data_IF_270484702969
#
_entry.id   IF_270484702969
#
_cell.length_a   1.000
_cell.length_b   1.000
_cell.length_c   1.000
_cell.angle_alpha   90.00
_cell.angle_beta   90.00
_cell.angle_gamma   90.00
#
_symmetry.space_group_name_H-M   'P 1'
#
loop_
_entity.id
_entity.type
_entity.pdbx_description
1 polymer ?
#
# COMPACT_ATOMS: atom_id res chain seq x y z
N UNK A 1 19.66 -54.34 -5.14
CA UNK A 1 18.80 -52.87 -5.29
C UNK A 1 18.84 -52.08 -3.81
N UNK A 2 19.56 -52.18 -3.16
CA UNK A 2 20.14 -51.17 -2.20
C UNK A 2 21.49 -50.02 -2.56
N UNK A 3 22.23 -50.72 -3.01
CA UNK A 3 23.51 -49.43 -3.99
C UNK A 3 22.52 -48.26 -5.01
N UNK A 4 21.81 -48.87 -5.41
CA UNK A 4 21.12 -47.60 -6.06
C UNK A 4 20.49 -46.81 -5.82
N UNK A 5 19.44 -47.41 -4.82
CA UNK A 5 18.44 -46.12 -3.28
C UNK A 5 19.45 -45.43 -3.19
N UNK A 6 20.63 -45.44 -2.36
CA UNK A 6 21.68 -45.04 -1.73
C UNK A 6 22.17 -44.11 -2.65
N UNK A 7 22.88 -44.13 -3.86
CA UNK A 7 23.32 -43.60 -4.87
C UNK A 7 22.14 -41.91 -5.24
N UNK A 8 20.82 -42.78 -5.36
CA UNK A 8 19.89 -41.68 -5.59
C UNK A 8 19.50 -40.92 -4.71
N UNK A 9 19.21 -41.22 -3.25
CA UNK A 9 18.99 -40.06 -2.09
C UNK A 9 20.21 -39.16 -2.08
N UNK A 10 22.25 -39.57 -2.27
CA UNK A 10 22.82 -38.61 -2.32
C UNK A 10 22.58 -37.47 -3.29
N UNK A 11 22.42 -38.11 -4.01
CA UNK A 11 22.27 -36.81 -5.66
C UNK A 11 20.89 -35.71 -5.42
N UNK A 12 19.84 -36.17 -4.19
CA UNK A 12 19.02 -35.29 -4.08
C UNK A 12 19.02 -33.78 -3.05
N UNK A 13 20.17 -34.59 -2.40
CA UNK A 13 20.75 -34.24 -1.07
C UNK A 13 21.84 -32.85 -1.88
N UNK A 14 22.53 -33.75 -2.49
CA UNK A 14 23.77 -32.50 -3.24
C UNK A 14 23.70 -31.74 -4.49
N UNK A 15 21.81 -31.86 -4.59
CA UNK A 15 21.40 -30.80 -5.76
C UNK A 15 20.57 -29.18 -5.02
N UNK A 16 21.74 -28.20 -5.27
CA UNK A 16 21.51 -27.09 -4.21
C UNK A 16 20.49 -26.59 -4.59
N UNK A 17 19.04 -27.46 -3.79
CA UNK A 17 17.60 -26.48 -4.61
C UNK A 17 17.30 -25.27 -3.98
N UNK A 18 18.44 -24.24 -3.34
CA UNK A 18 18.58 -23.07 -2.75
C UNK A 18 19.06 -22.04 -3.92
N UNK A 19 19.85 -23.16 -4.50
CA UNK A 19 20.81 -21.94 -5.96
C UNK A 19 19.53 -21.05 -6.46
N UNK A 20 18.34 -21.36 -7.05
CA UNK A 20 17.25 -20.34 -7.90
C UNK A 20 15.97 -20.09 -6.78
N UNK A 21 16.09 -20.44 -5.28
CA UNK A 21 15.62 -20.00 -4.58
C UNK A 21 16.06 -18.65 -4.04
N UNK A 22 17.60 -18.38 -4.06
CA UNK A 22 17.80 -17.12 -3.24
C UNK A 22 17.79 -15.87 -4.00
N UNK A 23 17.47 -16.10 -5.79
CA UNK A 23 17.25 -14.89 -6.05
C UNK A 23 15.84 -14.81 -6.62
N UNK A 24 14.90 -15.43 -5.59
CA UNK A 24 13.53 -14.85 -5.74
C UNK A 24 13.53 -14.31 -4.23
N UNK A 25 14.13 -14.67 -3.86
CA UNK A 25 14.19 -14.16 -2.00
C UNK A 25 14.66 -12.79 -1.89
N UNK A 26 15.78 -12.51 -2.58
CA UNK A 26 16.34 -11.11 -2.66
C UNK A 26 15.23 -10.02 -3.36
N UNK A 27 14.91 -10.74 -4.58
CA UNK A 27 13.76 -9.35 -4.88
C UNK A 27 12.91 -9.46 -4.42
N UNK A 28 12.04 -10.17 -3.66
CA UNK A 28 10.73 -10.21 -2.71
C UNK A 28 11.43 -9.42 -1.36
N UNK A 29 12.55 -9.44 -1.15
CA UNK A 29 13.00 -8.56 -0.31
C UNK A 29 12.69 -7.19 -0.68
N UNK A 30 13.70 -6.58 -1.42
CA UNK A 30 13.65 -5.28 -2.20
C UNK A 30 12.33 -4.95 -2.26
N UNK A 31 11.24 -5.88 -3.11
CA UNK A 31 10.29 -5.26 -3.45
C UNK A 31 9.22 -5.32 -2.05
N UNK A 32 9.31 -5.74 -0.66
CA UNK A 32 9.02 -5.62 0.40
C UNK A 32 9.44 -4.35 0.85
N UNK A 33 10.75 -3.72 0.68
CA UNK A 33 11.24 -2.95 1.49
C UNK A 33 11.07 -1.66 0.73
N UNK A 34 10.39 -1.53 -0.04
CA UNK A 34 10.27 -0.79 -1.00
C UNK A 34 8.46 -0.43 -0.57
N UNK A 35 7.67 -1.42 -0.27
CA UNK A 35 6.40 -1.31 -0.05
C UNK A 35 6.39 -0.68 1.27
N UNK A 36 7.47 -1.50 2.24
CA UNK A 36 7.05 -0.60 3.73
C UNK A 36 8.24 0.45 3.77
N UNK A 37 9.03 0.94 3.11
CA UNK A 37 9.60 2.10 3.28
C UNK A 37 8.95 3.15 2.46
N UNK A 38 8.70 3.22 1.56
CA UNK A 38 8.39 3.86 0.88
C UNK A 38 6.85 4.72 0.19
N UNK A 39 5.91 3.14 0.23
CA UNK A 39 4.14 3.50 -0.21
C UNK A 39 3.86 3.74 0.91
N UNK A 40 4.03 3.03 2.02
CA UNK A 40 3.62 2.70 3.52
C UNK A 40 3.43 4.35 3.99
N UNK A 41 4.40 5.07 3.91
CA UNK A 41 4.77 6.76 4.69
C UNK A 41 3.72 7.46 3.70
N UNK A 42 4.30 7.20 2.20
CA UNK A 42 3.48 8.20 0.88
C UNK A 42 1.94 8.34 1.16
N UNK A 43 1.40 6.52 1.97
CA UNK A 43 0.00 6.55 2.11
C UNK A 43 -0.57 7.40 3.10
N UNK A 44 0.01 7.30 4.23
CA UNK A 44 0.12 8.32 4.97
C UNK A 44 0.00 9.68 5.23
N UNK A 45 1.17 10.14 4.47
CA UNK A 45 1.31 11.37 4.22
C UNK A 45 0.51 11.71 3.09
N UNK A 46 0.21 11.05 2.27
CA UNK A 46 -1.54 11.77 1.10
C UNK A 46 -2.52 11.84 2.21
N UNK A 47 -2.62 11.20 3.26
CA UNK A 47 -4.01 11.40 3.96
C UNK A 47 -3.54 12.25 4.96
N UNK A 48 -2.77 12.46 5.63
CA UNK A 48 -2.89 14.07 6.16
C UNK A 48 -2.75 15.33 5.32
N UNK A 49 -2.22 15.63 4.36
CA UNK A 49 -2.61 16.32 3.49
C UNK A 49 -3.61 16.17 3.06
N UNK A 50 -4.79 15.51 2.71
CA UNK A 50 -5.89 15.45 2.62
C UNK A 50 -6.83 16.05 3.53
N UNK A 51 -6.51 15.23 5.00
CA UNK A 51 -7.09 15.61 6.36
C UNK A 51 -6.99 17.36 6.60
N UNK A 52 -5.74 17.43 6.22
CA UNK A 52 -5.35 19.34 6.38
C UNK A 52 -6.14 20.42 5.69
N UNK A 53 -6.25 19.73 4.16
CA UNK A 53 -7.33 20.42 3.27
C UNK A 53 -8.49 20.50 3.76
N UNK A 54 -9.04 19.51 4.06
CA UNK A 54 -10.36 19.27 5.07
C UNK A 54 -10.57 20.71 6.23
N UNK A 55 -9.74 20.22 6.72
CA UNK A 55 -9.73 21.37 8.15
C UNK A 55 -9.44 22.58 7.35
N UNK A 56 -8.81 23.09 6.77
CA UNK A 56 -8.33 24.39 6.16
C UNK A 56 -10.07 24.78 5.60
N UNK A 57 -10.62 24.39 5.10
CA UNK A 57 -12.17 24.29 4.41
C UNK A 57 -13.20 24.58 5.47
N UNK A 58 -12.96 23.30 6.61
CA UNK A 58 -13.96 23.93 7.27
C UNK A 58 -13.74 25.37 8.20
N UNK A 59 -12.57 25.47 8.65
CA UNK A 59 -11.76 26.93 9.29
C UNK A 59 -12.39 28.04 7.90
N UNK A 60 -12.33 28.16 7.01
CA UNK A 60 -12.72 29.02 5.96
C UNK A 60 -14.42 29.32 5.67
N UNK A 61 -15.04 27.59 5.70
CA UNK A 61 -16.39 27.64 5.49
C UNK A 61 -17.33 28.05 7.24
N UNK A 62 -16.48 28.21 8.63
CA UNK A 62 -17.21 28.65 9.38
C UNK A 62 -16.72 29.93 9.71
N UNK A 63 -15.89 30.32 9.54
CA UNK A 63 -14.67 31.64 9.59
C UNK A 63 -15.70 33.14 9.10
N UNK A 64 -15.94 32.43 7.76
CA UNK A 64 -16.69 33.62 6.77
C UNK A 64 -17.73 33.30 6.43
N UNK A 65 -18.72 33.33 7.79
CA UNK A 65 -20.34 33.42 7.60
C UNK A 65 -20.65 34.34 6.81
N UNK A 66 -19.97 35.25 6.91
CA UNK A 66 -20.52 36.35 6.04
C UNK A 66 -20.28 36.85 4.37
N UNK A 67 -19.33 35.91 4.41
CA UNK A 67 -19.05 36.24 3.11
C UNK A 67 -19.24 35.20 2.12
N UNK A 68 -20.10 35.27 1.41
CA UNK A 68 -20.90 34.20 0.63
C UNK A 68 -19.72 33.46 -0.77
N UNK A 69 -18.61 34.55 -1.13
CA UNK A 69 -17.52 33.99 -2.02
C UNK A 69 -16.70 32.70 -1.20
N UNK A 70 -16.11 33.54 0.32
CA UNK A 70 -15.45 33.09 0.66
C UNK A 70 -15.37 31.51 1.55
N UNK A 71 -17.21 31.58 1.66
CA UNK A 71 -17.95 30.57 1.98
C UNK A 71 -17.61 29.16 1.16
N UNK A 72 -17.95 29.52 -0.55
CA UNK A 72 -17.90 28.52 -1.80
C UNK A 72 -16.70 28.19 -1.94
N UNK A 73 -15.90 29.06 -1.33
CA UNK A 73 -13.95 28.73 -1.48
C UNK A 73 -13.68 27.49 -0.57
N UNK A 74 -14.46 27.92 0.75
CA UNK A 74 -14.26 26.82 2.00
C UNK A 74 -14.82 25.59 1.57
N UNK A 75 -15.76 25.92 1.23
CA UNK A 75 -17.15 24.33 0.74
C UNK A 75 -15.81 23.67 -0.48
N UNK A 76 -15.67 24.35 -1.57
CA UNK A 76 -14.69 23.50 -2.27
C UNK A 76 -13.44 22.66 -1.82
N UNK A 77 -12.88 23.52 -0.92
CA UNK A 77 -11.61 22.80 -0.30
C UNK A 77 -12.30 21.48 0.77
N UNK A 78 -12.98 21.61 1.31
CA UNK A 78 -13.53 20.32 1.91
C UNK A 78 -13.81 19.35 1.22
N UNK A 79 -14.44 19.53 -0.37
CA UNK A 79 -14.91 18.87 -0.74
C UNK A 79 -13.59 17.96 -1.91
N UNK A 80 -12.39 19.26 -1.89
CA UNK A 80 -11.15 18.60 -2.49
C UNK A 80 -10.63 17.80 -0.99
N UNK A 81 -10.49 18.20 -0.22
CA UNK A 81 -9.88 17.20 0.65
C UNK A 81 -10.89 15.61 0.90
N UNK A 82 -12.12 15.61 1.19
CA UNK A 82 -13.18 14.06 1.32
C UNK A 82 -12.68 13.79 -0.31
N UNK A 83 -12.64 14.46 -1.37
CA UNK A 83 -12.34 13.19 -2.27
C UNK A 83 -10.76 12.76 -2.33
N UNK A 84 -10.02 13.44 -1.57
CA UNK A 84 -8.40 13.05 -1.38
C UNK A 84 -8.91 11.93 -0.03
N UNK A 85 -9.49 11.73 0.57
CA UNK A 85 -9.78 10.45 1.46
C UNK A 85 -10.66 9.42 0.45
N UNK A 86 -11.48 9.93 -0.23
CA UNK A 86 -12.57 8.62 -0.27
C UNK A 86 -11.34 7.97 -1.48
N UNK A 87 -10.53 8.55 -2.02
CA UNK A 87 -9.09 7.91 -3.12
C UNK A 87 -8.78 6.67 -1.99
N UNK A 88 -8.24 7.38 -1.18
CA UNK A 88 -7.34 6.72 -0.21
C UNK A 88 -8.15 5.20 0.23
N UNK A 89 -9.64 5.53 0.93
CA UNK A 89 -10.71 4.18 1.32
C UNK A 89 -10.41 3.06 0.09
N UNK A 90 -10.84 3.61 -1.01
CA UNK A 90 -10.55 2.84 -2.18
C UNK A 90 -9.27 2.29 -3.05
N UNK A 91 -8.47 2.74 -2.12
CA UNK A 91 -6.68 2.39 -2.58
C UNK A 91 -6.88 0.98 -1.73
N UNK A 92 -7.18 1.26 -0.31
CA UNK A 92 -7.05 0.13 0.57
C UNK A 92 -7.55 -1.01 0.82
N UNK A 93 -9.25 -0.35 -0.26
CA UNK A 93 -9.68 -1.26 -0.16
C UNK A 93 -9.35 -2.59 -1.39
N UNK A 94 -9.33 -1.83 -2.49
CA UNK A 94 -8.44 -2.66 -3.57
C UNK A 94 -7.39 -3.66 -3.42
N UNK A 95 -6.42 -2.49 -2.31
CA UNK A 95 -5.33 -3.91 -2.16
C UNK A 95 -5.92 -5.01 -0.84
N UNK A 96 -7.03 -4.72 -0.29
CA UNK A 96 -7.38 -5.89 0.65
C UNK A 96 -8.12 -6.76 -0.19
N UNK A 97 -8.75 -5.99 -1.34
CA UNK A 97 -9.28 -7.20 -2.18
C UNK A 97 -8.11 -8.00 -2.88
N UNK A 98 -7.18 -7.81 -3.60
CA UNK A 98 -6.08 -8.56 -4.19
C UNK A 98 -5.35 -9.19 -3.42
N UNK A 99 -4.64 -8.94 -2.17
CA UNK A 99 -4.20 -9.87 -0.94
C UNK A 99 -5.27 -10.67 -0.45
N UNK A 100 -6.55 -10.28 -0.61
CA UNK A 100 -7.30 -11.67 -0.19
C UNK A 100 -7.36 -13.00 -1.24
N UNK A 101 -7.65 -12.23 -2.39
CA UNK A 101 -7.74 -13.38 -3.81
C UNK A 101 -6.60 -14.10 -3.69
N UNK A 102 -5.21 -13.33 -3.38
CA UNK A 102 -3.82 -14.19 -3.83
C UNK A 102 -3.55 -15.07 -2.78
N UNK A 103 -4.23 -14.60 -1.49
CA UNK A 103 -3.94 -15.79 -0.31
C UNK A 103 -5.30 -17.26 -0.35
N UNK A 104 -5.90 -16.66 -1.10
CA UNK A 104 -6.90 -17.80 -1.14
C UNK A 104 -6.37 -18.83 -2.45
N UNK A 105 -5.60 -18.25 -3.20
CA UNK A 105 -5.01 -19.55 -4.34
C UNK A 105 -4.42 -19.80 -3.80
#
# INVERSE_FOLDING_TARGET
MVAIKKFTYFLIVFVPKNSFAAGIEEVNKLVNNISVYILKPLIFLMFALATLVFIWGIQTFVGSADDVEARAKGARQMIWGILGMVIMIAAVALKTIIEKTVLVL
#
